data_IF_702896606902
#
_entry.id   IF_702896606902
#
_cell.length_a   1.000
_cell.length_b   1.000
_cell.length_c   1.000
_cell.angle_alpha   90.00
_cell.angle_beta   90.00
_cell.angle_gamma   90.00
#
_symmetry.space_group_name_H-M   'P 1'
#
loop_
_entity.id
_entity.type
_entity.pdbx_description
1 polymer ?
#
# COMPACT_ATOMS: atom_id res chain seq x y z
N UNK A 1 37.92 13.20 19.13
CA UNK A 1 37.04 13.66 20.27
C UNK A 1 35.29 13.62 20.28
N UNK A 2 34.66 13.96 18.85
CA UNK A 2 33.23 14.21 18.91
C UNK A 2 32.79 12.63 18.13
N UNK A 3 33.55 11.91 17.34
CA UNK A 3 33.27 11.21 16.20
C UNK A 3 32.65 10.04 17.25
N UNK A 4 33.25 9.28 18.26
CA UNK A 4 32.91 8.74 18.87
C UNK A 4 31.73 8.36 19.63
N UNK A 5 31.12 9.46 20.31
CA UNK A 5 30.36 9.44 20.94
C UNK A 5 29.00 9.71 20.12
N UNK A 6 29.16 9.67 18.56
CA UNK A 6 27.98 9.82 17.66
C UNK A 6 27.81 7.95 17.12
N UNK A 7 28.88 7.75 16.78
CA UNK A 7 28.58 6.11 16.78
C UNK A 7 28.38 5.59 17.63
N UNK A 8 28.71 5.42 19.02
CA UNK A 8 27.97 4.97 20.52
C UNK A 8 26.46 5.71 20.34
N UNK A 9 26.24 6.80 20.10
CA UNK A 9 24.86 6.89 20.33
C UNK A 9 24.34 6.55 18.97
N UNK A 10 24.24 6.36 17.76
CA UNK A 10 23.59 5.41 16.47
C UNK A 10 23.55 3.86 17.26
N UNK A 11 24.84 3.36 17.40
CA UNK A 11 24.45 1.31 17.80
C UNK A 11 23.59 1.69 18.63
N UNK A 12 23.27 2.79 19.60
CA UNK A 12 22.24 2.21 21.26
C UNK A 12 20.90 2.40 20.35
N UNK A 13 20.68 3.61 19.03
CA UNK A 13 19.49 3.10 18.96
C UNK A 13 19.19 2.30 17.49
N UNK A 14 20.29 1.82 17.32
CA UNK A 14 19.74 0.61 15.98
C UNK A 14 19.51 -0.61 17.16
N UNK A 15 20.34 -1.16 17.95
CA UNK A 15 20.15 -2.03 19.20
C UNK A 15 18.44 -1.91 19.27
N UNK A 16 17.99 -0.65 19.99
CA UNK A 16 16.56 -0.46 20.35
C UNK A 16 15.51 -0.95 19.18
N UNK A 17 15.71 -0.76 18.49
CA UNK A 17 14.69 -1.08 17.09
C UNK A 17 14.91 -2.26 16.59
N UNK A 18 16.15 -3.22 16.92
CA UNK A 18 15.69 -4.63 16.64
C UNK A 18 15.04 -5.59 18.01
N UNK A 19 15.36 -4.42 18.94
CA UNK A 19 14.16 -4.81 20.35
C UNK A 19 12.95 -5.08 20.40
N UNK A 20 12.58 -3.61 19.85
CA UNK A 20 10.81 -3.35 19.26
C UNK A 20 10.45 -4.55 18.19
N UNK A 21 11.08 -4.99 17.39
CA UNK A 21 10.70 -6.06 16.37
C UNK A 21 10.54 -7.24 17.50
N UNK A 22 11.24 -7.52 18.13
CA UNK A 22 10.69 -8.66 19.02
C UNK A 22 9.89 -8.56 20.53
N UNK A 23 9.13 -7.32 20.31
CA UNK A 23 7.97 -7.21 21.57
C UNK A 23 6.62 -7.75 20.48
N UNK A 24 6.07 -8.94 21.65
CA UNK A 24 4.97 -8.87 21.17
C UNK A 24 3.52 -8.14 20.75
N UNK A 25 4.13 -7.16 20.96
CA UNK A 25 2.90 -6.09 20.22
C UNK A 25 3.10 -5.38 19.16
N UNK A 26 4.55 -5.40 18.43
CA UNK A 26 5.00 -5.05 17.78
C UNK A 26 5.53 -5.66 16.34
N UNK A 27 5.65 -6.74 16.39
CA UNK A 27 5.46 -7.79 15.52
C UNK A 27 4.37 -7.94 14.30
N UNK A 28 3.63 -8.32 15.28
CA UNK A 28 1.91 -8.62 14.40
C UNK A 28 1.26 -7.14 13.58
N UNK A 29 1.62 -5.78 14.47
CA UNK A 29 1.85 -4.86 13.58
C UNK A 29 2.32 -4.48 12.36
N UNK A 30 3.97 -4.52 12.31
CA UNK A 30 4.50 -4.81 11.34
C UNK A 30 4.16 -5.47 10.65
N UNK A 31 3.74 -6.68 10.72
CA UNK A 31 3.23 -7.61 9.80
C UNK A 31 2.44 -7.44 8.96
N UNK A 32 1.48 -6.69 9.67
CA UNK A 32 -0.07 -6.52 8.68
C UNK A 32 0.11 -5.54 7.95
N UNK A 33 1.21 -4.29 8.60
CA UNK A 33 1.53 -3.12 7.95
C UNK A 33 2.25 -3.24 6.57
N UNK A 34 3.33 -4.39 6.95
CA UNK A 34 4.73 -4.70 5.99
C UNK A 34 3.69 -5.46 4.41
N UNK A 35 2.81 -6.66 4.86
CA UNK A 35 1.41 -7.71 4.25
C UNK A 35 0.78 -6.03 3.30
N UNK A 36 0.16 -5.63 4.02
CA UNK A 36 -0.34 -4.05 3.56
C UNK A 36 0.55 -3.36 1.80
N UNK A 37 1.45 -2.98 2.47
CA UNK A 37 2.21 -2.09 1.59
C UNK A 37 3.07 -3.00 0.40
N UNK A 38 3.19 -3.96 1.02
CA UNK A 38 3.69 -5.00 -0.37
C UNK A 38 2.43 -5.90 -1.43
N UNK A 39 1.12 -5.56 -0.73
CA UNK A 39 0.10 -6.53 -1.76
C UNK A 39 -0.47 -5.36 -2.49
N UNK A 40 -0.04 -3.79 -2.40
CA UNK A 40 -0.32 -2.64 -2.63
C UNK A 40 0.89 -2.24 -3.97
N UNK A 41 1.53 -2.52 -3.44
CA UNK A 41 2.68 -2.31 -4.77
C UNK A 41 2.66 -3.45 -5.71
N UNK A 42 2.83 -4.67 -5.12
CA UNK A 42 2.49 -5.72 -5.70
C UNK A 42 1.43 -5.82 -7.10
N UNK A 43 0.49 -5.46 -6.54
CA UNK A 43 -1.19 -5.22 -8.03
C UNK A 43 -0.58 -4.10 -8.06
N UNK A 44 -0.19 -3.31 -8.38
CA UNK A 44 0.05 -1.42 -8.63
C UNK A 44 1.09 -2.28 -10.26
N UNK A 45 2.42 -2.50 -9.21
CA UNK A 45 3.27 -3.09 -10.68
C UNK A 45 2.52 -4.47 -11.42
N UNK A 46 2.01 -5.09 -10.64
CA UNK A 46 1.57 -6.36 -12.05
C UNK A 46 0.46 -5.71 -12.79
N UNK A 47 -0.45 -4.89 -12.27
CA UNK A 47 -1.23 -4.29 -13.45
C UNK A 47 -0.45 -3.47 -14.50
N UNK A 48 0.34 -2.11 -14.49
CA UNK A 48 1.28 -1.95 -15.28
C UNK A 48 2.06 -2.47 -16.12
N UNK A 49 2.77 -3.94 -15.52
CA UNK A 49 3.27 -4.71 -16.80
C UNK A 49 2.77 -5.35 -17.15
N UNK A 50 0.97 -6.06 -16.84
CA UNK A 50 0.29 -6.58 -17.36
C UNK A 50 -0.66 -5.47 -19.27
N UNK A 51 0.03 -4.29 -18.51
CA UNK A 51 -0.90 -3.47 -19.31
C UNK A 51 0.43 -3.49 -20.38
N UNK A 52 1.79 -2.87 -19.99
CA UNK A 52 2.57 -2.26 -21.11
C UNK A 52 2.58 -3.59 -21.93
N UNK A 53 3.34 -5.30 -21.38
CA UNK A 53 3.27 -6.25 -21.89
C UNK A 53 2.54 -7.10 -22.14
N UNK A 54 1.63 -6.70 -21.95
CA UNK A 54 0.50 -8.19 -22.59
C UNK A 54 -1.06 -7.60 -23.22
N UNK A 55 -1.13 -6.36 -22.94
CA UNK A 55 -2.18 -5.85 -23.81
C UNK A 55 -1.42 -5.14 -25.00
N UNK A 56 -0.71 -4.04 -24.08
CA UNK A 56 -0.51 -2.48 -25.69
C UNK A 56 0.71 -3.27 -26.86
N UNK A 57 1.70 -3.91 -26.10
CA UNK A 57 2.68 -4.67 -26.39
C UNK A 57 3.56 -3.82 -27.17
N UNK A 58 3.55 -2.09 -26.61
CA UNK A 58 4.61 -1.15 -26.99
C UNK A 58 4.93 -0.42 -25.98
N UNK A 59 6.08 -0.50 -25.72
CA UNK A 59 6.85 0.42 -24.89
C UNK A 59 6.41 2.25 -24.59
N UNK A 60 6.23 2.27 -26.09
CA UNK A 60 6.78 4.33 -26.29
C UNK A 60 4.87 4.55 -25.73
N UNK A 61 3.86 3.73 -25.01
CA UNK A 61 2.74 3.83 -24.25
C UNK A 61 3.17 3.91 -22.70
N UNK A 62 4.36 3.55 -22.13
CA UNK A 62 4.80 3.20 -20.78
C UNK A 62 4.53 4.74 -20.19
N UNK A 63 4.83 5.78 -20.74
CA UNK A 63 4.74 7.44 -19.84
C UNK A 63 3.15 7.60 -19.24
N UNK A 64 2.32 7.49 -20.48
CA UNK A 64 0.99 8.19 -19.71
C UNK A 64 0.44 6.97 -18.96
N UNK A 65 0.49 5.51 -19.40
CA UNK A 65 0.13 4.30 -18.89
C UNK A 65 0.51 4.31 -17.51
N UNK A 66 1.66 4.87 -17.00
CA UNK A 66 2.57 4.67 -15.27
C UNK A 66 1.77 5.77 -14.67
N UNK A 67 1.67 7.20 -15.04
CA UNK A 67 1.29 8.18 -14.43
C UNK A 67 0.25 8.08 -14.19
N UNK A 68 -1.21 7.45 -14.83
CA UNK A 68 -1.94 7.95 -14.23
C UNK A 68 -2.93 6.78 -12.88
N UNK A 69 -2.78 6.04 -13.32
CA UNK A 69 -2.18 4.73 -11.71
C UNK A 69 -1.30 5.43 -10.44
N UNK A 70 -0.68 6.03 -11.02
CA UNK A 70 0.35 6.42 -9.64
C UNK A 70 -1.00 7.68 -9.35
N UNK A 71 -1.59 8.78 -9.63
CA UNK A 71 -2.72 9.64 -9.42
C UNK A 71 -3.68 8.81 -9.15
N UNK A 72 -4.31 7.83 -9.73
CA UNK A 72 -5.68 7.14 -9.16
C UNK A 72 -5.37 6.59 -7.83
N UNK A 73 -4.53 6.38 -7.51
CA UNK A 73 -4.13 5.24 -6.09
C UNK A 73 -4.18 6.35 -5.06
N UNK A 74 -3.91 7.75 -5.39
CA UNK A 74 -3.78 8.57 -4.27
C UNK A 74 -4.68 9.53 -3.89
N UNK A 75 -5.71 9.70 -5.29
CA UNK A 75 -6.37 10.52 -5.59
C UNK A 75 -7.68 10.16 -4.21
N UNK A 76 -8.20 9.04 -3.94
CA UNK A 76 -9.19 8.32 -3.01
C UNK A 76 -8.78 9.16 -1.61
N UNK A 77 -7.61 8.59 -1.54
CA UNK A 77 -7.09 8.86 -0.21
C UNK A 77 -7.12 10.38 0.02
N UNK A 78 -6.98 11.23 -0.76
CA UNK A 78 -6.84 12.15 -1.01
C UNK A 78 -7.93 12.80 -0.58
N UNK A 79 -9.23 13.21 -0.98
CA UNK A 79 -10.32 13.12 -1.08
C UNK A 79 -10.94 13.06 0.25
N UNK A 80 -10.68 11.47 0.52
CA UNK A 80 -11.34 10.88 1.53
C UNK A 80 -11.02 11.14 2.86
N UNK A 81 -9.72 11.77 3.27
CA UNK A 81 -8.59 11.91 4.70
C UNK A 81 -9.97 12.83 5.49
N UNK A 82 -9.87 14.08 5.10
CA UNK A 82 -10.91 14.41 6.08
C UNK A 82 -12.20 14.13 6.80
N UNK A 83 -12.72 12.97 5.87
CA UNK A 83 -14.28 12.21 5.78
C UNK A 83 -13.96 10.62 7.23
N UNK A 84 -12.40 10.25 6.34
CA UNK A 84 -12.07 9.22 7.74
C UNK A 84 -11.82 9.73 8.59
N UNK A 85 -10.83 11.21 8.87
CA UNK A 85 -10.28 11.33 9.78
C UNK A 85 -11.78 11.66 11.07
N UNK A 86 -12.58 12.22 10.52
CA UNK A 86 -13.79 12.64 11.48
C UNK A 86 -14.62 11.49 11.93
N UNK A 87 -14.72 10.46 11.00
CA UNK A 87 -14.99 8.96 11.32
C UNK A 87 -14.54 8.22 12.64
N UNK A 88 -12.50 8.35 12.16
CA UNK A 88 -11.74 7.52 12.92
C UNK A 88 -12.35 8.08 14.66
N UNK A 89 -12.33 9.73 14.38
CA UNK A 89 -12.36 10.22 16.05
C UNK A 89 -13.58 10.12 16.86
N UNK A 90 -14.54 9.54 16.18
CA UNK A 90 -15.61 9.10 16.42
C UNK A 90 -16.11 7.96 17.10
N UNK A 91 -15.63 6.79 16.36
CA UNK A 91 -15.45 5.82 16.67
C UNK A 91 -14.42 4.66 17.13
N UNK A 92 -14.36 3.58 17.51
CA UNK A 92 -13.20 2.66 17.58
C UNK A 92 -12.20 2.31 16.27
N UNK A 93 -11.40 2.96 16.96
CA UNK A 93 -10.44 3.05 15.90
C UNK A 93 -10.21 1.53 14.89
N UNK A 94 -10.00 0.21 16.24
CA UNK A 94 -10.12 -1.03 15.90
C UNK A 94 -10.90 -1.50 15.24
N UNK A 95 -11.92 -1.16 15.25
CA UNK A 95 -13.30 -1.42 14.28
C UNK A 95 -13.34 -0.81 12.84
N UNK A 96 -13.01 0.30 12.92
CA UNK A 96 -12.77 0.85 11.64
C UNK A 96 -11.73 0.14 10.64
N UNK A 97 -10.61 -0.07 11.63
CA UNK A 97 -9.12 -0.80 10.85
C UNK A 97 -9.67 -2.35 10.49
N UNK A 98 -10.60 -2.87 10.95
CA UNK A 98 -11.02 -4.11 10.35
C UNK A 98 -11.90 -4.50 9.42
N UNK A 99 -12.78 -3.36 9.62
CA UNK A 99 -13.69 -3.05 8.14
C UNK A 99 -12.87 -2.67 7.00
N UNK A 100 -12.15 -2.14 7.00
CA UNK A 100 -11.42 -1.36 5.65
C UNK A 100 -9.82 -2.53 4.78
N UNK A 101 -9.63 -3.38 6.27
CA UNK A 101 -8.96 -4.47 5.60
C UNK A 101 -9.55 -5.15 5.17
N UNK A 102 -11.09 -5.25 6.30
CA UNK A 102 -12.20 -6.97 5.23
C UNK A 102 -12.47 -5.92 3.48
N UNK A 103 -12.77 -4.80 3.56
CA UNK A 103 -12.42 -4.53 2.28
C UNK A 103 -11.47 -4.36 1.01
N UNK A 104 -10.67 -4.03 1.47
CA UNK A 104 -9.20 -4.40 0.74
C UNK A 104 -9.14 -5.91 0.29
N UNK A 105 -9.64 -6.80 1.26
CA UNK A 105 -9.32 -8.37 0.70
C UNK A 105 -10.48 -8.39 -0.59
N UNK A 106 -11.90 -7.71 -0.60
CA UNK A 106 -12.57 -8.13 -1.50
C UNK A 106 -11.82 -7.24 -2.62
N UNK A 107 -11.41 -6.13 -2.44
CA UNK A 107 -11.24 -5.36 -3.68
C UNK A 107 -9.85 -6.15 -4.54
N UNK A 108 -9.09 -6.61 -3.70
CA UNK A 108 -8.30 -7.63 -4.28
C UNK A 108 -8.31 -8.78 -4.67
N UNK A 109 -9.33 -9.41 -4.08
CA UNK A 109 -10.25 -10.96 -5.06
C UNK A 109 -10.40 -9.74 -6.51
N UNK A 110 -10.86 -8.90 -6.09
CA UNK A 110 -11.53 -8.37 -8.00
C UNK A 110 -10.73 -7.71 -8.64
N UNK A 111 -9.66 -7.30 -8.57
CA UNK A 111 -8.46 -7.04 -8.49
C UNK A 111 -7.79 -8.02 -9.43
N UNK A 112 -7.50 -8.91 -8.55
CA UNK A 112 -7.12 -10.53 -9.24
C UNK A 112 -7.73 -11.04 -10.16
N UNK A 113 -9.01 -10.87 -10.12
CA UNK A 113 -10.30 -11.15 -11.30
C UNK A 113 -10.01 -10.71 -12.82
N UNK A 114 -9.58 -9.20 -12.52
CA UNK A 114 -9.04 -8.13 -13.46
C UNK A 114 -7.79 -8.74 -14.06
N UNK A 115 -6.79 -8.96 -13.91
CA UNK A 115 -5.58 -9.53 -13.57
C UNK A 115 -6.08 -10.53 -14.48
N UNK A 116 -6.66 -11.84 -14.39
CA UNK A 116 -6.67 -12.93 -14.82
C UNK A 116 -7.48 -12.65 -16.48
N UNK A 117 -8.48 -11.68 -16.01
CA UNK A 117 -9.36 -11.26 -17.42
C UNK A 117 -8.81 -10.49 -18.22
N UNK A 118 -7.37 -10.02 -18.03
CA UNK A 118 -7.00 -8.94 -18.31
C UNK A 118 -8.06 -7.45 -18.91
N UNK A 119 -8.51 -7.08 -18.20
CA UNK A 119 -9.69 -6.15 -18.10
C UNK A 119 -8.86 -4.68 -17.46
N UNK A 120 -8.71 -3.79 -18.02
CA UNK A 120 -7.99 -2.77 -17.93
C UNK A 120 -9.03 -1.37 -17.56
N UNK A 121 -10.24 -1.95 -17.65
CA UNK A 121 -11.51 -1.11 -16.93
C UNK A 121 -11.12 -1.41 -15.28
N UNK A 122 -11.85 -2.81 -14.98
CA UNK A 122 -12.01 -3.40 -13.97
C UNK A 122 -10.48 -3.19 -13.08
N UNK A 123 -9.08 -3.58 -13.98
CA UNK A 123 -8.11 -2.84 -12.96
C UNK A 123 -7.91 -1.85 -11.97
N UNK A 124 -8.07 -0.96 -13.60
CA UNK A 124 -8.30 0.81 -13.01
C UNK A 124 -8.99 1.05 -12.16
N UNK A 125 -10.53 0.35 -11.93
CA UNK A 125 -11.68 0.50 -10.48
C UNK A 125 -10.52 0.15 -9.40
N UNK A 126 -10.20 -1.41 -9.70
CA UNK A 126 -9.95 -1.99 -8.20
C UNK A 126 -8.39 -1.04 -7.89
N UNK A 127 -7.72 -0.40 -8.70
CA UNK A 127 -6.61 0.59 -8.13
C UNK A 127 -7.26 1.42 -7.67
N UNK A 128 -8.50 2.14 -7.86
CA UNK A 128 -8.74 3.35 -7.16
C UNK A 128 -9.59 2.83 -6.01
N UNK A 129 -10.36 2.46 -5.92
CA UNK A 129 -11.17 1.53 -4.69
C UNK A 129 -10.01 1.27 -3.63
N UNK A 130 -9.01 1.01 -4.31
CA UNK A 130 -7.96 0.65 -3.03
C UNK A 130 -6.78 1.49 -2.55
N UNK A 131 -6.49 2.63 -2.73
CA UNK A 131 -6.25 3.66 -2.66
C UNK A 131 -7.05 4.78 -1.74
#
# INVERSE_FOLDING_TARGET
MPLVALEDFDRRRMQDSLHLLKTRRFLPLFATQFLGAFNDNLFRTAMVLLVIYGIYGDPQQEATSSAVPGGLFILPFFLLSALVGQLADSNDKARIIRIVKTAEIFIMIFGAAGLMLQNVPLLLVALTAMG
#
